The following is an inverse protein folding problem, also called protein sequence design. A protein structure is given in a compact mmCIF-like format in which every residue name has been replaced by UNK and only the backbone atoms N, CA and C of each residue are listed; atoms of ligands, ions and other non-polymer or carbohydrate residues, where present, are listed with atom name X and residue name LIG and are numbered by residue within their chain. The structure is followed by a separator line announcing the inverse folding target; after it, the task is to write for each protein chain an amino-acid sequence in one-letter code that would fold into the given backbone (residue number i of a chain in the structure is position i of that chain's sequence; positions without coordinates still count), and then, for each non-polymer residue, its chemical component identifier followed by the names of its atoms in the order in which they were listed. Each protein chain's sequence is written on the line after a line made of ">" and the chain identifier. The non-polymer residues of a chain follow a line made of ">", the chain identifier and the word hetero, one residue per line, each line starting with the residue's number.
data_IF_927597056352
#
_entry.id   IF_927597056352
#
_cell.length_a   1.000
_cell.length_b   1.000
_cell.length_c   1.000
_cell.angle_alpha   90.00
_cell.angle_beta   90.00
_cell.angle_gamma   90.00
#
_symmetry.space_group_name_H-M   'P 1'
#
loop_
_entity.id
_entity.type
_entity.pdbx_description
1 polymer ?
#
# COMPACT_ATOMS: atom_id res chain seq x y z
N UNK A 1 8.06 -8.16 -17.16
CA UNK A 1 8.41 -7.26 -15.92
C UNK A 1 9.53 -7.62 -15.51
N UNK A 2 10.84 -6.73 -15.16
CA UNK A 2 11.83 -6.62 -14.82
C UNK A 2 11.51 -6.76 -13.39
N UNK A 3 12.60 -7.29 -12.84
CA UNK A 3 12.86 -6.81 -11.31
C UNK A 3 13.17 -5.68 -10.75
N UNK A 4 13.68 -5.13 -11.83
CA UNK A 4 13.43 -2.89 -11.66
C UNK A 4 11.89 -2.86 -11.35
N UNK A 5 10.87 -3.21 -12.58
CA UNK A 5 9.59 -2.48 -12.49
C UNK A 5 8.69 -3.00 -10.93
N UNK A 6 8.86 -4.17 -10.89
CA UNK A 6 8.40 -4.88 -9.44
C UNK A 6 8.84 -3.97 -8.02
N UNK A 7 10.29 -3.76 -8.04
CA UNK A 7 10.94 -2.47 -7.00
C UNK A 7 10.13 -1.72 -7.28
N UNK A 8 9.97 -0.66 -8.09
CA UNK A 8 9.61 0.56 -8.58
C UNK A 8 7.96 0.78 -8.06
N UNK A 9 7.42 -0.44 -8.06
CA UNK A 9 5.94 -0.61 -8.04
C UNK A 9 5.67 -0.96 -6.81
N UNK A 10 6.33 -1.43 -5.96
CA UNK A 10 6.66 -1.82 -4.54
C UNK A 10 6.92 -0.48 -3.96
N UNK A 11 7.45 0.48 -4.42
CA UNK A 11 7.59 1.61 -3.34
C UNK A 11 6.72 2.71 -3.81
N UNK A 12 5.74 2.55 -4.89
CA UNK A 12 5.12 3.28 -5.49
C UNK A 12 3.64 2.91 -4.52
N UNK A 13 3.58 1.56 -4.45
CA UNK A 13 2.61 1.05 -3.00
C UNK A 13 2.99 1.93 -1.92
N UNK A 14 4.04 1.38 -1.53
CA UNK A 14 5.08 2.18 0.06
C UNK A 14 4.32 3.79 0.19
N UNK A 15 4.72 4.23 -0.69
CA UNK A 15 4.47 5.85 -0.83
C UNK A 15 2.95 6.29 -0.61
N UNK A 16 2.06 5.75 -1.31
CA UNK A 16 1.26 5.90 -1.12
C UNK A 16 -0.10 5.06 -0.28
N UNK A 17 0.51 4.00 1.11
CA UNK A 17 -0.02 3.17 1.71
C UNK A 17 0.98 4.82 2.98
N UNK A 18 1.69 5.16 2.80
CA UNK A 18 2.28 6.36 4.08
C UNK A 18 1.37 7.75 3.84
N UNK A 19 0.77 8.16 2.22
CA UNK A 19 -0.18 8.86 2.31
C UNK A 19 -1.42 9.03 3.20
N UNK A 20 -1.95 7.85 2.56
CA UNK A 20 -3.23 7.40 3.20
C UNK A 20 -3.07 7.28 5.03
N UNK A 21 -1.64 6.60 5.59
CA UNK A 21 -1.90 6.68 6.89
C UNK A 21 -1.53 8.09 7.66
N UNK A 22 -0.82 9.22 6.43
CA UNK A 22 -1.29 10.16 6.90
C UNK A 22 -2.37 10.89 7.26
N UNK A 23 -2.98 10.82 6.22
CA UNK A 23 -4.53 10.71 6.25
C UNK A 23 -5.28 10.58 7.22
N UNK A 24 -5.47 9.20 7.61
CA UNK A 24 -6.47 8.69 8.62
C UNK A 24 -6.04 9.21 9.89
N UNK A 25 -4.64 9.90 10.24
CA UNK A 25 -4.17 10.47 11.28
C UNK A 25 -4.82 11.75 11.68
N UNK A 26 -5.41 12.39 10.59
CA UNK A 26 -6.19 13.45 10.63
C UNK A 26 -7.50 13.87 10.13
N UNK A 27 -8.09 12.13 9.86
CA UNK A 27 -9.59 11.98 9.52
C UNK A 27 -10.53 12.56 11.28
N UNK A 28 -11.59 13.17 10.90
CA UNK A 28 -12.41 12.69 12.33
C UNK A 28 -13.65 12.24 12.03
N UNK A 29 -13.88 12.15 10.82
CA UNK A 29 -14.93 11.13 10.64
C UNK A 29 -14.57 10.08 10.65
N UNK A 30 -16.11 9.01 11.21
CA UNK A 30 -15.41 7.69 11.63
C UNK A 30 -15.46 6.66 10.45
N UNK A 31 -16.45 7.06 9.49
CA UNK A 31 -16.95 6.09 8.10
C UNK A 31 -15.51 6.48 7.42
N UNK A 32 -15.18 7.79 7.12
CA UNK A 32 -13.72 7.80 6.46
C UNK A 32 -12.17 7.27 7.54
N UNK A 33 -12.40 7.25 8.04
CA UNK A 33 -11.15 6.11 8.72
C UNK A 33 -11.42 4.76 8.64
N UNK A 34 -12.65 4.53 8.51
CA UNK A 34 -12.48 2.61 8.51
C UNK A 34 -12.04 2.51 6.67
N UNK A 35 -13.03 3.63 5.86
CA UNK A 35 -12.38 3.62 4.20
C UNK A 35 -10.71 3.10 3.74
N UNK A 36 -10.48 4.90 5.11
CA UNK A 36 -9.07 4.89 4.82
C UNK A 36 -7.65 3.59 5.15
N UNK A 37 -8.46 2.86 6.06
CA UNK A 37 -8.17 1.50 6.96
C UNK A 37 -8.29 0.61 5.96
N UNK A 38 -9.22 0.43 5.45
CA UNK A 38 -9.41 -0.44 4.02
C UNK A 38 -8.73 -0.71 3.30
N UNK A 39 -8.17 0.96 2.70
CA UNK A 39 -7.54 1.01 1.55
C UNK A 39 -6.24 0.74 1.74
N UNK A 40 -5.68 1.01 3.30
CA UNK A 40 -4.25 0.44 3.41
C UNK A 40 -4.37 -0.60 3.83
N UNK A 41 -4.93 -1.13 4.20
CA UNK A 41 -4.96 -3.04 4.16
C UNK A 41 -4.88 -3.46 2.55
N UNK A 42 -5.42 -2.82 1.56
CA UNK A 42 -5.58 -3.32 0.30
C UNK A 42 -4.59 -3.17 -0.67
N UNK A 43 -3.71 -1.85 0.09
CA UNK A 43 -1.92 -1.77 -0.70
C UNK A 43 -1.07 -2.18 0.26
N UNK A 44 -1.24 -3.10 1.51
CA UNK A 44 -0.57 -3.94 1.66
C UNK A 44 -0.99 -5.31 1.78
N UNK A 45 -1.78 -5.86 0.90
CA UNK A 45 -1.74 -7.09 0.08
C UNK A 45 -1.21 -7.03 -1.07
N UNK A 46 -1.09 -5.67 -1.72
CA UNK A 46 -0.58 -5.78 -3.18
C UNK A 46 1.00 -5.89 -3.10
N UNK A 47 1.37 -5.33 -2.17
CA UNK A 47 2.96 -5.14 -1.97
C UNK A 47 3.36 -6.76 -1.31
N UNK A 48 2.60 -7.29 -0.29
CA UNK A 48 2.89 -8.69 -0.12
C UNK A 48 2.70 -9.55 -1.21
N UNK A 49 2.06 -9.32 -2.34
CA UNK A 49 1.76 -10.09 -3.07
C UNK A 49 2.97 -10.24 -4.15
N UNK A 50 3.75 -8.77 -4.31
CA UNK A 50 4.69 -8.34 -5.36
C UNK A 50 6.24 -8.75 -4.33
N UNK A 51 6.03 -9.00 -3.50
CA UNK A 51 7.05 -9.68 -2.38
C UNK A 51 7.39 -10.83 -2.41
N UNK A 52 6.10 -11.80 -2.68
CA UNK A 52 5.71 -13.23 -2.44
C UNK A 52 6.46 -13.64 -4.06
N UNK A 53 6.20 -12.75 -5.18
CA UNK A 53 6.21 -12.75 -6.99
C UNK A 53 7.81 -12.34 -7.02
N UNK A 54 8.40 -11.73 -6.53
CA UNK A 54 10.16 -10.88 -6.20
C UNK A 54 10.41 -11.99 -5.85
N UNK A 55 10.62 -12.91 -4.83
CA UNK A 55 11.12 -13.88 -4.14
C UNK A 55 10.82 -15.27 -4.86
N UNK A 56 9.87 -15.49 -6.19
CA UNK A 56 10.17 -16.35 -6.95
C UNK A 56 11.05 -16.48 -8.74
N UNK A 57 10.78 -15.26 -8.42
CA UNK A 57 12.18 -15.13 -9.59
C UNK A 57 13.63 -15.08 -9.50
#
# INVERSE_FOLDING_TARGET
>A
MELQDIDMEIEKLKFRKIELTNKLNIAYDFEEKEDIRLDIQRLQQQIDTLLKFKKKL
#
